data_IF_507619342593
#
_entry.id   IF_507619342593
#
_cell.length_a   1.000
_cell.length_b   1.000
_cell.length_c   1.000
_cell.angle_alpha   90.00
_cell.angle_beta   90.00
_cell.angle_gamma   90.00
#
_symmetry.space_group_name_H-M   'P 1'
#
loop_
_entity.id
_entity.type
_entity.pdbx_description
1 polymer ?
#
# COMPACT_ATOMS: atom_id res chain seq x y z
N UNK A 1 27.64 -36.44 -10.01
CA UNK A 1 28.15 -35.72 -10.04
C UNK A 1 28.51 -34.77 -11.34
N UNK A 2 27.28 -34.35 -12.09
CA UNK A 2 27.87 -33.34 -13.37
C UNK A 2 26.42 -32.99 -14.17
N UNK A 3 25.39 -32.21 -12.75
CA UNK A 3 24.59 -31.30 -13.68
C UNK A 3 24.62 -29.78 -12.42
N UNK A 4 25.47 -29.58 -11.85
CA UNK A 4 25.93 -28.35 -11.38
C UNK A 4 26.44 -27.32 -11.61
N UNK A 5 27.84 -27.95 -12.99
CA UNK A 5 28.51 -26.95 -13.30
C UNK A 5 28.07 -25.91 -14.48
N UNK A 6 27.00 -26.02 -15.10
CA UNK A 6 26.55 -25.37 -16.00
C UNK A 6 25.78 -23.93 -15.85
N UNK A 7 25.87 -23.40 -14.65
CA UNK A 7 25.35 -22.06 -14.40
C UNK A 7 26.06 -21.39 -13.64
N UNK A 8 27.97 -21.46 -13.96
CA UNK A 8 28.77 -20.43 -13.70
C UNK A 8 29.12 -19.61 -14.13
N UNK A 9 28.81 -19.65 -15.38
CA UNK A 9 29.37 -18.83 -15.95
C UNK A 9 28.17 -17.76 -16.32
N UNK A 10 28.27 -16.03 -16.40
CA UNK A 10 27.57 -15.22 -17.02
C UNK A 10 26.69 -14.69 -16.05
N UNK A 11 26.80 -14.22 -14.81
CA UNK A 11 25.79 -13.01 -14.13
C UNK A 11 26.21 -11.96 -14.89
N UNK A 12 25.34 -11.70 -15.84
CA UNK A 12 25.26 -10.86 -16.77
C UNK A 12 24.24 -9.92 -15.65
N UNK A 13 24.45 -8.37 -15.65
CA UNK A 13 23.87 -7.59 -14.79
C UNK A 13 22.35 -7.92 -15.32
N UNK A 14 21.69 -7.96 -14.46
CA UNK A 14 20.37 -8.23 -14.49
C UNK A 14 19.35 -6.67 -14.46
N UNK A 15 18.90 -6.66 -15.74
CA UNK A 15 18.23 -5.16 -15.87
C UNK A 15 17.00 -4.87 -14.83
N UNK A 16 16.67 -6.00 -14.17
CA UNK A 16 15.44 -5.60 -13.43
C UNK A 16 15.82 -6.69 -12.33
N UNK A 17 15.89 -5.95 -10.84
CA UNK A 17 16.38 -6.43 -9.79
C UNK A 17 15.36 -6.77 -8.85
N UNK A 18 15.07 -7.32 -7.87
CA UNK A 18 13.64 -7.49 -6.89
C UNK A 18 14.30 -7.57 -5.64
N UNK A 19 13.16 -7.32 -4.78
CA UNK A 19 13.55 -7.54 -2.62
C UNK A 19 11.97 -8.33 -2.51
N UNK A 20 11.86 -9.20 -1.82
CA UNK A 20 10.77 -9.12 -1.49
C UNK A 20 10.63 -9.54 0.25
N UNK A 21 9.63 -9.29 0.60
CA UNK A 21 9.37 -9.37 1.62
C UNK A 21 8.75 -10.02 1.98
N UNK A 22 8.65 -11.51 2.64
CA UNK A 22 7.50 -12.41 3.00
C UNK A 22 7.50 -12.76 4.62
N UNK A 23 6.39 -12.93 4.99
CA UNK A 23 6.13 -12.96 6.30
C UNK A 23 4.66 -13.79 6.33
N UNK A 24 4.91 -14.79 6.43
CA UNK A 24 4.30 -16.36 6.99
C UNK A 24 3.09 -16.25 8.51
N UNK A 25 4.00 -14.94 9.19
CA UNK A 25 3.46 -15.14 10.13
C UNK A 25 2.45 -13.43 10.91
N UNK A 26 2.23 -13.18 9.65
CA UNK A 26 0.92 -11.66 9.30
C UNK A 26 -0.17 -12.79 10.02
N UNK A 27 -0.97 -13.81 9.75
CA UNK A 27 -2.18 -13.72 10.31
C UNK A 27 -2.76 -15.01 9.34
N UNK A 28 -4.22 -15.17 8.94
CA UNK A 28 -4.82 -15.74 8.11
C UNK A 28 -4.38 -16.14 7.00
N UNK A 29 -3.42 -15.64 6.68
CA UNK A 29 -2.28 -16.17 5.54
C UNK A 29 -1.20 -15.52 5.03
N UNK A 30 0.03 -16.15 4.51
CA UNK A 30 1.29 -15.95 4.25
C UNK A 30 0.97 -14.37 4.09
N UNK A 31 1.59 -13.54 3.74
CA UNK A 31 1.78 -12.17 3.29
C UNK A 31 2.95 -12.23 2.65
N UNK A 32 2.98 -11.79 1.11
CA UNK A 32 4.34 -11.49 0.18
C UNK A 32 3.93 -10.31 -0.36
N UNK A 33 4.80 -9.39 -0.14
CA UNK A 33 5.49 -7.92 -0.65
C UNK A 33 6.30 -7.91 -1.53
N UNK A 34 6.42 -7.68 -3.11
CA UNK A 34 7.94 -7.83 -3.78
C UNK A 34 7.89 -6.38 -4.36
N UNK A 35 9.25 -5.88 -4.35
CA UNK A 35 9.46 -4.50 -5.27
C UNK A 35 10.40 -4.91 -6.14
N UNK A 36 10.18 -4.14 -7.72
CA UNK A 36 11.17 -4.76 -8.50
C UNK A 36 11.65 -3.12 -8.42
N UNK A 37 12.96 -3.23 -9.61
CA UNK A 37 13.77 -2.16 -9.41
C UNK A 37 14.14 -2.29 -11.37
N UNK A 38 13.79 -1.20 -11.92
CA UNK A 38 14.16 -1.19 -13.69
C UNK A 38 15.33 -0.03 -13.68
N UNK A 39 16.61 -0.70 -13.69
CA UNK A 39 17.87 -0.13 -13.67
C UNK A 39 17.91 1.13 -14.52
N UNK A 40 17.55 0.96 -16.12
CA UNK A 40 17.42 2.06 -16.78
C UNK A 40 16.74 3.59 -16.99
N UNK A 41 15.44 2.91 -16.37
CA UNK A 41 14.57 3.87 -16.19
C UNK A 41 14.68 4.55 -15.06
N UNK A 42 14.91 4.06 -13.78
CA UNK A 42 15.14 4.32 -12.61
C UNK A 42 13.57 3.87 -11.76
N UNK A 43 13.10 3.19 -11.89
CA UNK A 43 11.73 2.93 -11.89
C UNK A 43 11.46 1.83 -10.58
N UNK A 44 10.96 1.83 -9.74
CA UNK A 44 10.24 1.30 -8.53
C UNK A 44 9.04 0.37 -9.17
N UNK A 45 8.70 -0.17 -9.00
CA UNK A 45 7.48 -1.27 -8.72
C UNK A 45 6.90 -1.63 -7.49
N UNK A 46 6.28 -2.03 -7.21
CA UNK A 46 5.65 -2.61 -5.78
C UNK A 46 4.38 -2.86 -6.10
N UNK A 47 3.70 -3.72 -5.29
CA UNK A 47 2.62 -4.24 -5.43
C UNK A 47 1.39 -3.26 -3.98
N UNK A 48 1.37 -3.84 -3.35
CA UNK A 48 0.71 -2.86 -2.46
C UNK A 48 1.16 -2.07 -1.61
N UNK A 49 2.51 -2.12 -0.89
CA UNK A 49 3.67 -1.24 -0.05
C UNK A 49 3.22 0.01 -0.35
N UNK A 50 3.00 0.78 -1.44
CA UNK A 50 2.15 1.93 -1.67
C UNK A 50 1.60 2.17 -2.53
N UNK A 51 0.36 3.59 -2.21
CA UNK A 51 -0.60 3.46 -3.18
C UNK A 51 -0.46 5.72 -3.44
N UNK A 52 -0.73 5.83 -4.58
CA UNK A 52 -0.74 6.95 -4.47
C UNK A 52 -2.45 7.45 -5.24
N UNK A 53 -3.40 7.95 -4.52
CA UNK A 53 -4.90 8.21 -4.54
C UNK A 53 -5.11 9.24 -5.65
N UNK A 54 -5.95 9.32 -7.45
CA UNK A 54 -6.23 10.58 -8.10
C UNK A 54 -6.52 11.36 -7.66
N UNK A 55 -6.80 12.65 -7.66
CA UNK A 55 -7.83 13.83 -7.18
C UNK A 55 -8.88 13.83 -7.46
N UNK A 56 -9.02 12.98 -8.88
CA UNK A 56 -10.19 12.80 -9.35
C UNK A 56 -10.52 11.43 -10.35
N UNK A 57 -12.01 11.20 -10.40
CA UNK A 57 -11.73 9.75 -10.81
C UNK A 57 -11.36 9.18 -11.97
N UNK A 58 -10.20 7.95 -12.18
CA UNK A 58 -9.73 7.87 -13.74
C UNK A 58 -10.98 7.56 -14.24
N UNK A 59 -10.32 7.85 -15.97
CA UNK A 59 -11.50 7.35 -16.95
C UNK A 59 -11.93 5.93 -17.11
N UNK A 60 -10.87 5.14 -16.37
CA UNK A 60 -11.30 3.80 -16.25
C UNK A 60 -12.71 3.82 -15.73
N UNK A 61 -12.94 4.19 -14.68
CA UNK A 61 -14.22 4.24 -14.06
C UNK A 61 -15.78 4.90 -14.69
N UNK A 62 -16.72 4.29 -14.86
CA UNK A 62 -17.58 4.42 -15.84
C UNK A 62 -18.76 5.66 -14.66
N UNK A 63 -19.12 6.67 -15.59
CA UNK A 63 -19.85 7.19 -14.89
C UNK A 63 -21.19 6.99 -14.12
N UNK A 64 -21.50 6.31 -14.41
CA UNK A 64 -22.92 4.94 -13.80
C UNK A 64 -22.13 4.58 -12.10
N UNK A 65 -21.03 3.80 -12.31
CA UNK A 65 -20.14 3.52 -11.28
C UNK A 65 -19.92 4.24 -10.20
N UNK A 66 -19.77 5.75 -10.46
CA UNK A 66 -19.58 7.27 -9.27
C UNK A 66 -21.01 7.47 -8.71
N UNK A 67 -21.94 7.92 -9.72
CA UNK A 67 -23.17 7.99 -9.41
C UNK A 67 -23.58 6.93 -8.58
N UNK A 68 -23.57 5.34 -8.95
CA UNK A 68 -23.68 4.74 -7.77
C UNK A 68 -23.93 4.51 -6.78
N UNK A 69 -21.94 5.23 -6.46
CA UNK A 69 -21.41 5.55 -5.28
C UNK A 69 -21.76 6.92 -4.72
N UNK A 70 -22.20 7.96 -5.46
CA UNK A 70 -22.56 8.98 -5.16
C UNK A 70 -23.95 8.57 -3.79
N UNK A 71 -24.84 7.74 -4.32
CA UNK A 71 -26.33 7.42 -4.14
C UNK A 71 -25.83 7.26 -2.88
N UNK A 72 -27.49 7.86 -1.64
CA UNK A 72 -27.22 7.67 -0.14
C UNK A 72 -27.76 6.36 -0.04
N UNK A 73 -26.75 5.31 -0.30
CA UNK A 73 -27.33 4.04 0.43
C UNK A 73 -27.12 3.70 2.01
N UNK A 74 -27.62 2.65 2.02
CA UNK A 74 -27.23 1.96 3.04
C UNK A 74 -26.25 1.63 4.26
N UNK A 75 -25.10 2.11 3.40
CA UNK A 75 -23.90 2.78 3.98
C UNK A 75 -24.16 3.89 4.54
N UNK A 76 -24.37 5.17 3.55
CA UNK A 76 -24.21 6.05 3.79
C UNK A 76 -25.55 6.50 4.96
N UNK A 77 -26.20 6.01 4.95
CA UNK A 77 -27.26 5.95 6.12
C UNK A 77 -26.82 4.82 7.67
N UNK A 78 -25.99 4.05 7.78
CA UNK A 78 -25.60 3.78 8.62
C UNK A 78 -24.29 4.30 9.62
N UNK A 79 -23.72 4.81 8.04
CA UNK A 79 -22.28 5.57 8.93
C UNK A 79 -22.47 7.37 9.22
N UNK A 80 -24.07 7.33 8.82
CA UNK A 80 -24.23 8.82 9.52
C UNK A 80 -24.54 9.44 10.66
N UNK A 81 -24.39 8.81 11.73
CA UNK A 81 -24.21 8.76 13.34
C UNK A 81 -25.38 9.50 13.52
N UNK A 82 -26.63 9.34 12.86
CA UNK A 82 -27.71 10.30 13.32
C UNK A 82 -27.93 11.00 12.37
N UNK A 83 -27.24 11.96 11.80
CA UNK A 83 -27.62 12.55 11.06
C UNK A 83 -28.57 12.80 9.83
N UNK A 84 -29.53 13.58 8.89
CA UNK A 84 -30.69 13.70 8.55
C UNK A 84 -29.79 13.36 6.97
N UNK A 85 -29.59 11.88 6.21
CA UNK A 85 -29.67 11.59 5.65
C UNK A 85 -30.57 12.07 3.89
N UNK A 86 -30.13 13.13 3.06
CA UNK A 86 -30.82 13.60 1.85
C UNK A 86 -31.44 12.35 1.16
N UNK A 87 -32.81 12.24 0.97
CA UNK A 87 -33.26 11.30 0.06
C UNK A 87 -33.36 12.05 -1.51
N UNK A 88 -32.40 13.06 -1.58
CA UNK A 88 -33.07 13.42 -3.17
C UNK A 88 -32.17 12.61 -4.25
N UNK A 89 -33.18 12.52 -5.41
CA UNK A 89 -32.47 12.06 -6.78
C UNK A 89 -31.16 12.05 -6.96
N UNK A 90 -30.25 11.37 -7.40
CA UNK A 90 -28.39 11.30 -7.72
C UNK A 90 -29.13 12.12 -9.25
N UNK A 91 -28.71 13.48 -9.17
CA UNK A 91 -28.32 14.18 -10.43
C UNK A 91 -26.83 13.94 -11.29
N UNK A 92 -26.78 13.69 -12.61
CA UNK A 92 -24.98 13.46 -12.83
C UNK A 92 -24.75 14.91 -13.20
N UNK A 93 -23.70 14.99 -12.29
CA UNK A 93 -23.02 16.62 -12.16
C UNK A 93 -21.52 15.88 -12.27
N UNK A 94 -20.39 16.90 -12.43
CA UNK A 94 -19.09 16.57 -11.98
C UNK A 94 -18.93 16.60 -10.64
N UNK A 95 -19.87 17.38 -9.88
CA UNK A 95 -19.52 17.44 -8.29
C UNK A 95 -19.94 16.12 -7.66
N UNK A 96 -21.06 15.50 -7.92
CA UNK A 96 -21.69 14.14 -7.92
C UNK A 96 -20.77 13.33 -8.20
N UNK A 97 -20.46 12.81 -9.94
CA UNK A 97 -19.41 12.00 -9.74
C UNK A 97 -17.95 11.94 -8.95
N UNK A 98 -17.43 13.06 -8.50
CA UNK A 98 -16.37 13.27 -7.53
C UNK A 98 -16.93 13.05 -6.14
N UNK A 99 -17.70 13.46 -5.88
CA UNK A 99 -18.38 12.69 -4.14
C UNK A 99 -18.42 11.34 -4.17
N UNK A 100 -18.61 10.93 -5.58
CA UNK A 100 -18.91 9.39 -5.69
C UNK A 100 -17.60 8.78 -5.64
N UNK A 101 -16.38 8.91 -5.95
CA UNK A 101 -15.18 8.54 -6.52
C UNK A 101 -14.79 8.95 -4.59
N UNK A 102 -14.93 10.05 -4.13
CA UNK A 102 -14.09 10.33 -2.63
C UNK A 102 -15.08 9.17 -1.68
N UNK A 103 -16.28 8.60 -1.96
CA UNK A 103 -16.85 7.49 -1.02
C UNK A 103 -16.74 6.44 -1.80
N UNK A 104 -16.19 6.03 -2.60
CA UNK A 104 -15.76 4.76 -3.24
C UNK A 104 -14.20 4.32 -2.94
N UNK A 105 -13.52 5.62 -2.83
CA UNK A 105 -12.00 5.25 -2.33
C UNK A 105 -12.14 5.28 -0.49
N UNK A 106 -12.77 6.21 -0.07
CA UNK A 106 -13.00 5.94 1.48
C UNK A 106 -13.37 4.39 1.78
N UNK A 107 -13.98 4.34 1.26
CA UNK A 107 -14.29 2.47 1.49
C UNK A 107 -13.46 1.40 1.20
N UNK A 108 -12.85 1.87 0.36
CA UNK A 108 -11.70 0.68 0.05
C UNK A 108 -10.93 0.78 0.77
N UNK A 109 -10.12 2.06 1.32
CA UNK A 109 -9.25 2.37 2.07
C UNK A 109 -9.52 1.66 3.65
N UNK A 110 -10.90 1.97 3.79
CA UNK A 110 -11.43 2.09 5.43
C UNK A 110 -11.82 0.80 6.09
N UNK A 111 -12.67 0.38 4.90
CA UNK A 111 -13.57 -0.98 4.93
C UNK A 111 -15.15 -0.10 5.57
N UNK A 112 -15.18 0.71 6.61
CA UNK A 112 -16.09 1.84 6.82
C UNK A 112 -15.81 2.77 7.70
N UNK A 113 -15.49 3.80 6.98
CA UNK A 113 -15.43 4.74 6.84
C UNK A 113 -16.33 5.87 7.75
N UNK A 114 -16.11 6.40 8.49
CA UNK A 114 -17.08 6.86 9.62
C UNK A 114 -17.96 8.42 8.79
N UNK A 115 -17.63 9.20 7.82
CA UNK A 115 -18.70 9.58 7.40
C UNK A 115 -18.30 9.82 5.81
N UNK A 116 -19.51 8.86 5.22
CA UNK A 116 -19.78 8.88 3.65
C UNK A 116 -20.52 10.15 3.60
N UNK A 117 -21.18 10.92 4.48
CA UNK A 117 -22.21 11.78 3.78
C UNK A 117 -21.25 13.28 3.15
N UNK A 118 -20.33 13.67 3.64
CA UNK A 118 -19.30 14.48 3.80
C UNK A 118 -17.98 13.50 3.33
N UNK A 119 -17.25 13.35 2.58
CA UNK A 119 -15.98 12.67 2.32
C UNK A 119 -14.98 13.21 2.10
N UNK A 120 -14.83 14.61 1.80
CA UNK A 120 -14.12 15.59 1.33
C UNK A 120 -13.08 15.66 2.18
N UNK A 121 -12.71 16.07 3.73
CA UNK A 121 -12.37 15.97 4.59
C UNK A 121 -11.37 15.21 4.31
N UNK A 122 -12.35 13.51 4.80
CA UNK A 122 -11.07 12.70 5.04
C UNK A 122 -10.18 12.22 3.70
N UNK A 123 -10.87 12.48 2.14
CA UNK A 123 -10.31 12.02 0.68
C UNK A 123 -9.14 12.90 0.61
N UNK A 124 -9.16 14.66 1.26
CA UNK A 124 -7.96 15.75 1.00
C UNK A 124 -6.87 14.91 1.89
N UNK A 125 -7.05 14.43 3.17
CA UNK A 125 -5.83 14.27 3.62
C UNK A 125 -5.23 13.12 2.76
N UNK A 126 -5.68 12.37 2.34
CA UNK A 126 -4.77 11.03 1.18
C UNK A 126 -4.32 11.49 -0.40
N UNK A 127 -5.61 12.16 -0.51
CA UNK A 127 -5.00 12.23 -2.10
C UNK A 127 -4.33 12.97 -2.27
N UNK A 128 -3.71 12.83 -3.34
CA UNK A 128 -2.31 13.49 -4.20
C UNK A 128 -0.95 12.99 -3.00
N UNK A 129 -1.23 12.10 -2.12
CA UNK A 129 0.34 11.24 -1.82
C UNK A 129 0.33 10.29 -1.95
N UNK A 130 1.70 10.19 -1.73
CA UNK A 130 2.12 8.92 -1.39
C UNK A 130 2.29 8.43 -0.24
N UNK A 131 1.26 7.06 -0.22
CA UNK A 131 0.68 6.48 1.27
C UNK A 131 1.22 5.34 1.33
N UNK A 132 1.10 4.31 3.09
CA UNK A 132 0.67 3.26 3.19
C UNK A 132 -0.47 3.00 2.72
N UNK A 133 -1.18 2.04 2.52
CA UNK A 133 -2.82 2.06 2.79
C UNK A 133 -3.11 1.60 4.17
N UNK A 134 -4.35 2.42 4.65
CA UNK A 134 -4.59 1.74 6.27
C UNK A 134 -4.54 0.24 6.16
N UNK A 135 -5.30 0.07 5.31
CA UNK A 135 -5.52 -1.44 5.19
C UNK A 135 -4.15 -2.37 5.51
N UNK A 136 -3.02 -2.57 4.62
CA UNK A 136 -1.87 -2.90 4.87
C UNK A 136 -0.46 -2.35 5.84
N UNK A 137 -1.41 -1.03 6.27
CA UNK A 137 -0.23 -0.28 7.43
C UNK A 137 -1.29 -1.40 8.99
N UNK A 138 -2.28 -1.67 8.79
CA UNK A 138 -2.66 -1.77 9.89
C UNK A 138 -2.98 -3.37 10.08
N UNK A 139 -3.03 -3.89 9.31
CA UNK A 139 -3.59 -5.52 8.65
C UNK A 139 -1.85 -6.41 8.78
N UNK A 140 -0.76 -5.50 8.03
CA UNK A 140 0.36 -6.30 7.18
C UNK A 140 1.40 -5.62 8.22
N UNK A 141 1.86 -4.34 8.14
CA UNK A 141 3.08 -3.97 8.14
C UNK A 141 3.29 -3.94 9.51
N UNK A 142 2.29 -3.45 10.33
CA UNK A 142 2.20 -2.92 11.70
C UNK A 142 2.39 -4.55 12.54
N UNK A 143 2.47 -5.94 12.04
CA UNK A 143 2.51 -6.66 12.68
C UNK A 143 3.98 -7.15 12.99
N UNK A 144 5.00 -6.72 11.54
CA UNK A 144 6.26 -6.87 11.11
C UNK A 144 7.15 -5.95 11.12
N UNK A 145 6.61 -4.49 11.99
CA UNK A 145 7.30 -3.63 11.72
C UNK A 145 9.16 -3.84 11.35
N UNK A 146 9.36 -4.75 12.26
CA UNK A 146 11.08 -4.79 12.03
C UNK A 146 11.20 -5.09 10.63
N UNK A 147 10.58 -6.05 10.01
CA UNK A 147 11.41 -6.48 8.74
C UNK A 147 10.34 -5.93 7.71
N UNK A 148 9.73 -5.16 7.77
CA UNK A 148 8.90 -3.91 6.87
C UNK A 148 10.33 -2.65 7.00
N UNK A 149 10.76 -2.78 8.15
CA UNK A 149 11.68 -1.49 8.15
C UNK A 149 13.10 -1.68 7.39
N UNK A 150 13.45 -3.34 7.92
CA UNK A 150 14.61 -3.38 6.92
C UNK A 150 14.60 -3.25 5.67
N UNK A 151 13.43 -4.13 4.87
CA UNK A 151 13.10 -4.31 3.75
C UNK A 151 13.05 -2.85 3.04
N UNK A 152 12.14 -1.84 3.55
CA UNK A 152 12.49 -0.25 3.00
C UNK A 152 13.99 0.11 3.07
N UNK A 153 14.54 0.01 4.36
CA UNK A 153 15.69 0.57 4.29
C UNK A 153 16.80 0.32 3.02
N UNK A 154 16.69 -1.40 2.90
CA UNK A 154 17.26 -2.04 1.90
C UNK A 154 16.94 -1.48 0.57
N UNK A 155 15.42 -1.09 0.21
CA UNK A 155 14.99 -0.39 -1.25
C UNK A 155 15.96 0.79 -1.14
N UNK A 156 15.74 1.50 -0.37
CA UNK A 156 15.79 2.74 -0.50
C UNK A 156 17.60 3.00 -0.56
N UNK A 157 18.57 2.53 0.28
CA UNK A 157 19.60 2.16 0.16
C UNK A 157 20.44 2.06 -1.08
N UNK A 158 19.73 0.70 -1.80
CA UNK A 158 20.80 0.43 -3.05
C UNK A 158 19.83 0.67 -4.20
N UNK A 159 18.70 0.88 -3.98
CA UNK A 159 18.03 1.52 -5.66
C UNK A 159 17.64 3.05 -5.45
N UNK A 160 18.23 3.34 -6.63
CA UNK A 160 18.28 5.25 -6.84
C UNK A 160 17.10 5.46 -7.86
N UNK A 161 15.66 4.79 -7.41
CA UNK A 161 14.68 5.20 -8.27
C UNK A 161 14.52 6.16 -7.94
N UNK A 162 13.39 7.48 -9.14
CA UNK A 162 12.88 8.62 -9.30
C UNK A 162 11.65 8.44 -10.02
N UNK A 163 10.61 7.09 -10.10
CA UNK A 163 9.68 6.96 -10.60
C UNK A 163 9.01 5.81 -9.87
N UNK A 164 7.83 5.80 -9.41
CA UNK A 164 7.40 4.54 -8.46
C UNK A 164 5.53 4.08 -8.98
N UNK A 165 5.84 2.88 -9.85
CA UNK A 165 4.41 2.63 -10.09
C UNK A 165 3.61 0.99 -9.28
N UNK A 166 2.69 2.02 -8.43
CA UNK A 166 1.90 0.87 -7.60
C UNK A 166 1.18 0.48 -8.43
N UNK A 167 0.84 -1.07 -7.59
CA UNK A 167 -0.37 -1.62 -8.41
C UNK A 167 -1.79 -1.14 -8.12
N UNK A 168 -1.42 -0.26 -6.87
CA UNK A 168 -2.95 0.31 -6.86
C UNK A 168 -3.08 2.15 -6.87
N UNK A 169 -4.26 2.19 -7.57
CA UNK A 169 -4.40 3.52 -8.00
C UNK A 169 -3.59 4.58 -9.23
N UNK A 170 -3.16 5.44 -8.87
CA UNK A 170 -2.78 6.15 -10.13
C UNK A 170 -0.97 5.80 -10.59
N UNK A 171 -0.28 5.56 -11.32
CA UNK A 171 0.90 5.36 -11.71
C UNK A 171 0.99 5.61 -12.90
N UNK A 172 2.14 6.07 -13.80
CA UNK A 172 3.55 6.35 -12.84
C UNK A 172 3.09 7.55 -11.72
N UNK A 173 4.08 7.46 -10.50
CA UNK A 173 3.79 8.61 -9.73
C UNK A 173 5.80 9.25 -9.68
N UNK A 174 5.45 10.42 -9.70
CA UNK A 174 7.14 10.73 -9.58
C UNK A 174 7.34 11.96 -8.43
N UNK A 175 7.81 10.27 -7.56
CA UNK A 175 8.62 10.03 -6.51
C UNK A 175 9.69 9.21 -6.34
N UNK A 176 10.75 9.29 -5.46
CA UNK A 176 11.73 8.94 -5.08
C UNK A 176 12.33 8.84 -4.01
N UNK A 177 13.12 7.79 -3.26
CA UNK A 177 13.83 7.58 -1.81
C UNK A 177 13.22 8.29 -0.71
N UNK A 178 12.94 9.89 -0.45
CA UNK A 178 12.56 10.62 0.24
C UNK A 178 10.88 10.75 0.22
N UNK A 179 10.66 10.40 -0.63
CA UNK A 179 8.89 10.24 -0.54
C UNK A 179 8.33 8.95 -0.10
N UNK A 180 9.03 8.29 -0.94
CA UNK A 180 9.21 6.17 -0.26
C UNK A 180 9.32 6.22 1.44
N UNK A 181 10.11 6.82 1.63
CA UNK A 181 10.62 6.76 3.08
C UNK A 181 9.11 7.14 4.09
N UNK A 182 9.04 8.51 3.50
CA UNK A 182 8.13 9.08 4.40
C UNK A 182 6.85 8.74 4.69
N UNK A 183 6.51 7.86 3.28
CA UNK A 183 5.12 7.06 3.05
C UNK A 183 5.37 5.55 4.53
N UNK A 184 6.48 5.47 5.29
CA UNK A 184 6.11 4.40 5.67
C UNK A 184 6.98 5.21 7.17
N UNK A 185 6.34 6.23 7.52
CA UNK A 185 6.74 7.40 8.64
C UNK A 185 6.53 6.82 10.04
N UNK A 186 5.22 6.18 9.63
CA UNK A 186 4.54 5.30 11.00
C UNK A 186 5.19 4.20 11.25
N UNK A 187 6.05 3.85 11.03
CA UNK A 187 6.92 2.55 11.38
C UNK A 187 7.92 2.83 12.78
N UNK A 188 8.48 4.13 12.45
CA UNK A 188 8.81 5.06 13.66
C UNK A 188 8.14 5.13 15.04
N UNK A 189 7.19 5.55 14.97
CA UNK A 189 5.86 5.66 16.09
C UNK A 189 5.96 3.81 16.49
N UNK A 190 6.06 2.76 15.76
CA UNK A 190 5.85 1.69 16.27
C UNK A 190 7.40 0.68 17.05
N UNK A 191 8.32 1.31 16.25
CA UNK A 191 9.55 0.82 16.43
C UNK A 191 10.39 1.37 18.17
N UNK A 192 9.65 2.38 18.20
CA UNK A 192 10.51 3.91 19.16
C UNK A 192 11.44 4.07 18.90
N UNK A 193 11.88 4.21 20.56
CA UNK A 193 13.80 5.06 20.53
C UNK A 193 14.56 3.52 20.47
N UNK A 194 14.29 2.26 20.61
CA UNK A 194 15.57 0.73 20.29
C UNK A 194 15.56 0.73 19.11
N UNK A 195 14.73 0.97 17.97
CA UNK A 195 15.84 0.99 16.77
C UNK A 195 16.64 2.52 16.48
N UNK A 196 16.65 3.22 17.27
CA UNK A 196 17.82 4.26 17.16
C UNK A 196 19.18 4.47 17.25
N UNK A 197 19.82 3.12 17.47
CA UNK A 197 20.76 2.47 17.82
C UNK A 197 21.56 2.16 16.20
N UNK A 198 20.93 2.50 14.84
CA UNK A 198 21.17 1.96 13.58
C UNK A 198 21.90 3.80 13.70
N UNK A 199 22.75 3.96 12.61
CA UNK A 199 23.30 4.95 12.45
C UNK A 199 21.94 5.70 11.55
N UNK A 200 21.92 6.74 11.69
CA UNK A 200 20.66 7.24 11.32
C UNK A 200 20.24 7.06 10.02
N UNK A 201 19.04 5.69 9.31
CA UNK A 201 18.96 6.01 8.50
C UNK A 201 18.37 7.67 7.55
N UNK A 202 18.80 8.04 6.35
CA UNK A 202 18.66 9.06 5.64
C UNK A 202 17.32 9.33 6.02
N UNK A 203 15.90 8.45 6.41
CA UNK A 203 14.78 9.02 6.57
C UNK A 203 14.79 9.59 7.78
N UNK A 204 15.61 9.86 9.50
CA UNK A 204 15.07 10.26 10.69
C UNK A 204 15.66 12.07 10.12
N UNK A 205 16.68 12.36 9.13
CA UNK A 205 16.79 13.75 9.01
C UNK A 205 16.14 14.30 7.91
N UNK A 206 15.11 13.86 6.73
CA UNK A 206 14.09 14.07 6.24
C UNK A 206 12.63 14.18 6.51
N UNK A 207 12.01 13.15 7.82
CA UNK A 207 11.23 13.03 8.45
C UNK A 207 10.84 14.36 9.49
N UNK A 208 12.13 14.95 9.75
CA UNK A 208 12.33 16.21 10.80
C UNK A 208 11.55 17.27 9.64
N UNK A 209 11.93 17.65 8.33
CA UNK A 209 11.75 18.71 7.54
C UNK A 209 10.31 18.43 6.64
N UNK A 210 9.30 17.19 6.70
CA UNK A 210 8.59 16.65 6.28
C UNK A 210 7.29 16.16 7.20
N UNK A 211 6.48 17.23 7.55
CA UNK A 211 6.22 17.05 8.98
C UNK A 211 5.39 15.48 9.17
N UNK A 212 5.53 15.02 10.49
CA UNK A 212 4.95 13.18 10.84
C UNK A 212 3.64 12.67 9.76
N UNK A 213 4.33 11.63 8.63
CA UNK A 213 3.45 10.80 8.28
C UNK A 213 2.43 10.06 9.02
N UNK A 214 2.83 10.14 10.54
CA UNK A 214 1.82 9.53 11.39
C UNK A 214 0.04 10.02 11.41
N UNK A 215 0.09 11.03 10.56
CA UNK A 215 -1.26 11.84 10.42
C UNK A 215 -2.51 11.42 9.17
N UNK A 216 -1.97 10.68 8.11
CA UNK A 216 -2.50 10.70 6.69
C UNK A 216 -4.05 10.20 7.03
N UNK A 217 -4.09 9.74 8.28
CA UNK A 217 -5.99 8.41 8.20
C UNK A 217 -6.24 9.70 9.47
N UNK A 218 -7.55 10.07 9.03
CA UNK A 218 -8.31 10.85 10.29
C UNK A 218 -8.72 9.64 11.13
N UNK A 219 -8.86 9.81 12.46
CA UNK A 219 -8.66 8.81 13.61
C UNK A 219 -10.42 8.40 13.71
N UNK A 220 -11.29 9.04 13.31
CA UNK A 220 -12.36 8.69 13.14
C UNK A 220 -12.86 7.24 11.86
N UNK A 221 -11.63 7.58 11.27
CA UNK A 221 -11.93 6.43 9.75
C UNK A 221 -11.45 5.56 10.24
N UNK A 222 -10.68 5.50 10.74
CA UNK A 222 -9.44 4.46 11.64
C UNK A 222 -10.32 3.37 12.53
N UNK A 223 -11.69 3.53 12.95
CA UNK A 223 -12.01 3.20 14.14
C UNK A 223 -12.55 1.39 13.58
N UNK A 224 -12.96 1.37 12.58
CA UNK A 224 -13.52 -0.13 11.40
C UNK A 224 -12.82 -0.91 11.15
N UNK A 225 -11.74 -0.40 10.87
CA UNK A 225 -9.94 -1.31 10.44
C UNK A 225 -9.51 -1.40 11.72
N UNK A 226 -9.78 -0.52 12.68
CA UNK A 226 -9.03 -1.01 15.01
C UNK A 226 -9.81 -2.11 15.26
N UNK A 227 -11.14 -1.62 15.23
CA UNK A 227 -11.83 -2.77 15.99
C UNK A 227 -11.98 -4.54 14.86
N UNK A 228 -11.74 -4.00 13.81
CA UNK A 228 -11.37 -5.42 12.58
C UNK A 228 -10.06 -6.14 13.23
N UNK A 229 -8.90 -5.27 13.21
CA UNK A 229 -7.53 -5.78 13.87
C UNK A 229 -7.75 -6.23 15.59
N UNK A 230 -8.41 -5.66 16.42
CA UNK A 230 -8.84 -6.24 17.14
C UNK A 230 -9.18 -7.31 17.54
N UNK A 231 -10.23 -7.53 16.96
CA UNK A 231 -11.16 -8.66 16.56
C UNK A 231 -10.00 -10.18 16.11
N UNK A 232 -9.60 -9.90 14.91
CA UNK A 232 -8.78 -10.56 14.52
C UNK A 232 -7.34 -11.28 15.30
N UNK A 233 -7.10 -10.34 16.09
CA UNK A 233 -6.15 -10.46 17.34
C UNK A 233 -6.86 -11.01 18.33
N UNK A 234 -8.11 -11.01 18.68
CA UNK A 234 -8.90 -11.65 19.63
C UNK A 234 -9.14 -13.32 19.34
N UNK A 235 -9.18 -13.66 18.32
CA UNK A 235 -9.58 -14.50 17.61
C UNK A 235 -8.23 -15.39 17.38
N UNK A 236 -6.94 -14.77 17.48
CA UNK A 236 -5.77 -15.56 17.33
C UNK A 236 -5.57 -15.83 15.65
N UNK A 237 -6.24 -15.08 14.64
CA UNK A 237 -6.17 -15.24 13.16
C UNK A 237 -4.99 -14.28 13.00
N UNK A 238 -4.76 -13.19 13.75
CA UNK A 238 -3.69 -12.28 13.57
C UNK A 238 -2.96 -11.77 14.87
N UNK A 239 -1.51 -11.57 14.66
CA UNK A 239 -0.78 -11.63 15.21
C UNK A 239 -0.47 -9.96 16.19
N UNK A 240 0.19 -10.54 17.48
CA UNK A 240 -0.60 -8.73 18.43
C UNK A 240 0.71 -8.10 17.55
N UNK A 241 0.19 -6.15 17.63
CA UNK A 241 1.40 -5.57 17.13
C UNK A 241 2.00 -5.37 18.84
N UNK A 242 3.20 -5.84 18.78
CA UNK A 242 4.46 -5.76 19.82
C UNK A 242 5.04 -6.74 20.66
N UNK A 243 4.33 -7.84 20.54
CA UNK A 243 4.39 -9.39 21.45
C UNK A 243 6.07 -9.76 20.30
N UNK A 244 7.04 -10.15 21.09
CA UNK A 244 8.33 -10.87 20.49
C UNK A 244 8.06 -11.81 20.69
N UNK A 245 7.12 -12.88 20.32
CA UNK A 245 7.23 -14.29 20.16
C UNK A 245 7.71 -15.07 19.30
N UNK A 246 9.01 -15.31 19.78
CA UNK A 246 10.26 -16.16 19.32
C UNK A 246 9.51 -17.87 19.07
N UNK A 247 9.70 -17.86 17.90
CA UNK A 247 9.75 -19.29 17.43
C UNK A 247 8.29 -20.40 18.02
N UNK A 248 7.55 -19.62 17.57
CA UNK A 248 6.55 -21.47 17.36
C UNK A 248 5.23 -20.81 16.33
N UNK A 249 5.13 -21.17 14.97
CA UNK A 249 4.40 -21.95 13.80
C UNK A 249 5.14 -22.41 12.58
N UNK A 250 4.89 -23.80 12.82
CA UNK A 250 5.35 -24.36 11.98
C UNK A 250 5.29 -24.03 10.50
N UNK A 251 6.39 -24.41 9.46
CA UNK A 251 6.72 -25.04 8.24
C UNK A 251 5.58 -25.90 7.94
N UNK A 252 4.85 -25.00 7.12
CA UNK A 252 4.20 -25.47 5.63
C UNK A 252 3.76 -24.47 4.72
N UNK A 253 3.98 -24.77 3.50
CA UNK A 253 3.96 -24.09 1.98
C UNK A 253 5.33 -23.47 1.47
N UNK A 254 6.30 -24.03 1.14
CA UNK A 254 7.27 -24.30 0.21
C UNK A 254 6.60 -23.58 -1.02
N UNK A 255 5.77 -24.62 -1.36
CA UNK A 255 5.42 -24.89 -2.68
C UNK A 255 3.99 -23.66 -2.94
N UNK A 256 3.29 -23.44 -2.03
CA UNK A 256 2.50 -21.98 -2.31
C UNK A 256 2.93 -20.79 -2.72
N UNK A 257 4.24 -20.35 -2.34
CA UNK A 257 5.31 -19.49 -2.34
C UNK A 257 5.31 -19.35 -4.01
N UNK A 258 5.70 -20.34 -4.33
CA UNK A 258 5.87 -20.41 -6.00
C UNK A 258 4.86 -19.94 -6.77
N UNK A 259 3.54 -20.58 -6.66
CA UNK A 259 2.62 -20.72 -7.38
C UNK A 259 2.06 -18.86 -6.87
N UNK A 260 1.88 -18.26 -6.18
CA UNK A 260 1.61 -17.04 -5.78
C UNK A 260 2.09 -16.20 -6.75
N UNK A 261 4.01 -16.28 -6.29
CA UNK A 261 4.90 -15.57 -7.13
C UNK A 261 5.12 -15.19 -8.80
N UNK A 262 4.48 -16.72 -9.18
CA UNK A 262 4.14 -16.16 -10.55
C UNK A 262 2.88 -15.84 -10.92
N UNK A 263 1.66 -16.03 -10.11
CA UNK A 263 1.14 -15.23 -10.44
C UNK A 263 0.77 -13.32 -10.20
N UNK A 264 1.44 -13.01 -9.50
CA UNK A 264 2.07 -11.87 -9.33
C UNK A 264 2.89 -11.36 -10.46
N UNK A 265 3.90 -12.14 -10.59
CA UNK A 265 4.78 -11.64 -11.96
C UNK A 265 4.21 -12.05 -12.64
N UNK A 266 3.39 -12.65 -13.26
CA UNK A 266 2.28 -12.34 -14.58
C UNK A 266 1.64 -10.83 -14.82
N UNK A 267 1.03 -10.54 -13.66
CA UNK A 267 0.22 -9.79 -14.02
C UNK A 267 1.07 -8.33 -14.26
N UNK A 268 2.55 -8.57 -13.16
CA UNK A 268 3.20 -7.00 -12.99
C UNK A 268 4.16 -7.05 -14.48
N UNK A 269 4.16 -8.45 -15.04
CA UNK A 269 4.91 -8.64 -16.62
C UNK A 269 3.76 -7.85 -17.52
N UNK A 270 2.82 -8.06 -17.43
CA UNK A 270 1.67 -7.76 -18.80
C UNK A 270 2.01 -6.25 -17.84
N UNK A 271 1.93 -5.41 -16.90
CA UNK A 271 2.01 -4.09 -16.46
C UNK A 271 3.00 -3.21 -17.40
N UNK A 272 3.89 -4.00 -17.07
CA UNK A 272 5.82 -3.66 -17.61
C UNK A 272 5.99 -3.81 -18.92
N UNK A 273 5.23 -4.81 -19.62
CA UNK A 273 5.18 -4.53 -20.64
C UNK A 273 3.95 -3.55 -21.88
N UNK A 274 2.91 -3.34 -21.15
CA UNK A 274 2.37 -2.52 -21.29
C UNK A 274 3.06 -1.15 -21.37
N UNK A 275 3.89 -0.72 -20.38
CA UNK A 275 4.05 0.66 -20.01
C UNK A 275 5.48 0.67 -20.90
N UNK A 276 6.30 -0.30 -21.11
CA UNK A 276 7.73 -0.56 -21.59
C UNK A 276 7.51 0.17 -22.82
N UNK A 277 5.98 -1.14 -23.69
CA UNK A 277 5.61 -0.32 -25.12
C UNK A 277 5.10 1.24 -24.77
N UNK A 278 4.71 1.77 -24.17
CA UNK A 278 4.09 2.95 -24.25
C UNK A 278 5.78 4.38 -23.93
N UNK A 279 6.41 4.22 -23.52
CA UNK A 279 7.45 4.83 -23.02
C UNK A 279 8.95 4.49 -24.70
N UNK A 280 8.81 3.17 -25.31
CA UNK A 280 8.96 3.36 -26.76
C UNK A 280 8.53 4.11 -27.67
N UNK A 281 7.53 5.01 -27.65
CA UNK A 281 6.36 5.67 -28.14
C UNK A 281 6.82 7.35 -28.35
N UNK A 282 7.61 7.26 -26.67
CA UNK A 282 7.90 8.67 -26.49
C UNK A 282 9.33 9.05 -27.09
N UNK A 283 10.09 8.13 -27.62
CA UNK A 283 11.47 8.21 -28.53
C UNK A 283 11.23 8.16 -30.09
#
# INVERSE_FOLDING_TARGET
MELCSFWEGQVGDVEIEQKALSSPEVGIGPYVEVAFYHKRSRTLLVTDAVIFVPRKPPSSISSESLLASAKNGLAVKILSNGKQVPNDPVVDTPNTRQKGWERMVLQILFLGPSNLLEPNASFAQMSQKLIVSPIVNTLVFSKVPEKARDWIDEIASEWRFKKIIPAHFEAPVNAGRSEFLAAFGFLDDLLGERYVNRPPSLSILFTSLMGKAASYFPPDDMRTLSSLDQFLVSVGAVKKTNEDDGIKQCFKNIETIWSCNLLVSLSIQQVLNHHLQQARKEI
#
